data_IF_513150343546
#
_entry.id   IF_513150343546
#
_cell.length_a   1.000
_cell.length_b   1.000
_cell.length_c   1.000
_cell.angle_alpha   90.00
_cell.angle_beta   90.00
_cell.angle_gamma   90.00
#
_symmetry.space_group_name_H-M   'P 1'
#
loop_
_entity.id
_entity.type
_entity.pdbx_description
1 polymer ?
#
# COMPACT_ATOMS: atom_id res chain seq x y z
N UNK A 1 24.15 9.83 -8.21
CA UNK A 1 22.61 9.20 -6.85
C UNK A 1 21.39 9.06 -7.56
N UNK A 2 21.31 7.46 -7.05
CA UNK A 2 19.78 7.35 -7.55
C UNK A 2 18.81 7.93 -6.13
N UNK A 3 17.70 8.84 -6.69
CA UNK A 3 16.74 9.12 -5.61
C UNK A 3 16.35 8.29 -4.67
N UNK A 4 16.39 8.28 -3.06
CA UNK A 4 15.57 7.55 -2.45
C UNK A 4 14.22 7.00 -2.55
N UNK A 5 13.43 5.67 -2.68
CA UNK A 5 12.51 5.51 -3.55
C UNK A 5 11.50 6.17 -2.27
N UNK A 6 10.26 6.40 -2.57
CA UNK A 6 9.15 7.08 -1.78
C UNK A 6 8.09 5.97 -1.98
N UNK A 7 7.55 5.30 -0.58
CA UNK A 7 6.86 4.86 -0.33
C UNK A 7 5.49 5.90 0.17
N UNK A 8 4.31 5.83 -0.03
CA UNK A 8 2.77 6.65 0.82
C UNK A 8 2.41 5.90 1.43
N UNK A 9 1.54 6.42 2.13
CA UNK A 9 0.93 5.14 3.40
C UNK A 9 -0.72 5.72 3.82
N UNK A 10 -1.73 4.87 3.21
CA UNK A 10 -2.94 5.66 3.61
C UNK A 10 -3.82 4.21 3.57
N UNK A 11 -4.78 4.15 5.27
CA UNK A 11 -5.42 3.70 5.87
C UNK A 11 -6.57 4.16 6.52
N UNK A 12 -7.74 3.26 6.94
CA UNK A 12 -8.63 3.83 8.36
C UNK A 12 -8.05 3.29 9.76
N UNK A 13 -7.00 2.99 10.30
CA UNK A 13 -6.35 3.01 11.08
C UNK A 13 -6.48 3.75 12.64
N UNK A 14 -5.98 5.17 11.65
CA UNK A 14 -6.08 6.13 12.55
C UNK A 14 -4.49 6.25 13.54
N UNK A 15 -4.86 6.83 13.99
CA UNK A 15 -3.22 7.12 14.60
C UNK A 15 -2.93 6.69 16.43
N UNK A 16 -3.77 6.35 17.06
CA UNK A 16 -4.02 6.08 18.41
C UNK A 16 -3.29 4.74 18.82
N UNK A 17 -3.22 3.79 17.72
CA UNK A 17 -2.77 1.78 17.78
C UNK A 17 -1.52 2.33 17.28
N UNK A 18 -0.69 1.08 17.26
CA UNK A 18 0.53 0.81 16.66
C UNK A 18 0.46 0.60 15.38
N UNK A 19 -0.43 0.28 14.16
CA UNK A 19 -0.41 -0.90 13.08
C UNK A 19 0.09 0.58 12.54
N UNK A 20 -0.12 1.76 12.24
CA UNK A 20 1.16 2.69 11.31
C UNK A 20 2.35 2.61 11.62
N UNK A 21 2.96 2.31 12.86
CA UNK A 21 3.90 2.48 13.01
C UNK A 21 4.99 1.14 12.82
N UNK A 22 3.97 0.01 12.53
CA UNK A 22 4.61 -1.64 12.74
C UNK A 22 4.68 -1.38 10.84
N UNK A 23 3.56 -1.01 10.24
CA UNK A 23 3.88 -1.19 8.78
C UNK A 23 5.05 -0.21 8.55
N UNK A 24 5.54 1.06 9.30
CA UNK A 24 6.71 2.21 8.63
C UNK A 24 7.64 0.94 9.13
N UNK A 25 7.79 0.65 10.26
CA UNK A 25 9.32 -0.74 11.04
C UNK A 25 9.65 -1.51 9.78
N UNK A 26 8.28 -2.39 9.44
CA UNK A 26 8.27 -3.14 8.47
C UNK A 26 9.11 -2.79 7.49
N UNK A 27 8.66 -1.50 6.50
CA UNK A 27 9.30 -1.39 5.27
C UNK A 27 10.37 -0.76 5.56
N UNK A 28 11.49 0.13 6.47
CA UNK A 28 12.62 0.58 6.78
C UNK A 28 13.56 -0.73 7.12
N UNK A 29 12.85 -2.26 7.30
CA UNK A 29 13.33 -2.91 8.03
C UNK A 29 14.30 -4.00 6.76
N UNK A 30 13.38 -3.26 5.37
CA UNK A 30 13.49 -4.51 4.65
C UNK A 30 14.09 -2.67 3.35
N UNK A 31 13.57 -1.85 3.19
CA UNK A 31 14.80 -0.98 2.62
C UNK A 31 14.89 0.36 3.34
N UNK A 32 15.80 0.34 3.99
CA UNK A 32 16.37 1.69 4.76
C UNK A 32 16.38 2.60 4.36
N UNK A 33 16.79 2.91 3.14
CA UNK A 33 16.44 4.03 2.36
C UNK A 33 15.15 4.75 2.00
N UNK A 34 14.05 3.87 1.76
CA UNK A 34 12.78 4.43 1.64
C UNK A 34 12.62 5.54 2.50
N UNK A 35 11.72 6.57 1.81
CA UNK A 35 11.52 7.94 2.48
C UNK A 35 9.68 7.46 2.06
N UNK A 36 8.96 7.63 3.95
CA UNK A 36 8.28 6.99 4.10
C UNK A 36 7.30 8.08 3.80
N UNK A 37 5.90 8.45 3.07
CA UNK A 37 4.97 9.80 3.62
C UNK A 37 3.96 8.80 3.63
N UNK A 38 2.85 9.35 4.74
CA UNK A 38 1.60 9.35 5.13
C UNK A 38 0.33 10.14 4.32
N UNK A 39 -0.22 9.55 3.56
CA UNK A 39 -1.24 10.56 3.02
C UNK A 39 -2.55 10.85 3.88
N UNK A 40 -2.52 10.06 4.55
CA UNK A 40 -3.37 10.13 6.03
C UNK A 40 -3.53 8.57 6.61
N UNK A 41 -3.58 8.52 7.85
CA UNK A 41 -4.71 7.36 8.47
C UNK A 41 -5.91 7.47 9.25
N UNK A 42 -6.55 8.44 8.88
CA UNK A 42 -7.80 8.78 8.88
C UNK A 42 -8.94 8.79 7.81
N UNK A 43 -8.75 7.87 7.42
CA UNK A 43 -10.28 7.43 6.33
C UNK A 43 -11.15 6.83 7.51
N UNK A 44 -12.35 6.78 7.22
CA UNK A 44 -13.45 6.88 8.28
C UNK A 44 -13.42 5.26 7.95
N UNK A 45 -13.60 4.67 8.85
CA UNK A 45 -13.27 3.23 9.29
C UNK A 45 -14.33 2.21 8.12
N UNK A 46 -13.53 1.69 7.18
CA UNK A 46 -14.40 0.79 6.22
C UNK A 46 -14.12 1.25 5.02
N UNK A 47 -14.28 2.46 5.27
CA UNK A 47 -14.62 3.86 3.84
C UNK A 47 -14.24 3.52 2.45
N UNK A 48 -14.05 2.42 2.39
CA UNK A 48 -13.76 2.22 0.52
C UNK A 48 -13.43 3.48 -0.03
N UNK A 49 -14.87 3.99 -0.25
CA UNK A 49 -14.83 4.81 -1.47
C UNK A 49 -14.00 6.09 -1.00
N UNK A 50 -14.53 6.49 0.07
CA UNK A 50 -13.52 7.64 1.45
C UNK A 50 -12.00 7.67 0.64
N UNK A 51 -11.67 6.24 1.12
CA UNK A 51 -9.73 5.84 0.69
C UNK A 51 -9.66 6.24 -0.60
N UNK A 52 -10.39 5.25 -1.90
CA UNK A 52 -10.28 5.75 -3.07
C UNK A 52 -10.05 7.34 -3.85
N UNK A 53 -11.26 7.84 -3.42
CA UNK A 53 -11.23 9.14 -3.39
C UNK A 53 -9.63 9.92 -2.96
N UNK A 54 -9.35 10.08 -2.07
CA UNK A 54 -8.16 10.55 -1.26
C UNK A 54 -7.01 10.33 -1.94
N UNK A 55 -6.58 8.93 -2.01
CA UNK A 55 -6.15 8.12 -3.04
C UNK A 55 -5.72 8.92 -4.51
N UNK A 56 -6.71 8.58 -5.17
CA UNK A 56 -6.74 9.35 -6.15
C UNK A 56 -6.12 10.78 -6.81
N UNK A 57 -6.91 11.57 -5.96
CA UNK A 57 -6.28 12.67 -5.11
C UNK A 57 -5.26 12.98 -4.88
N UNK A 58 -4.22 12.80 -4.26
CA UNK A 58 -2.98 12.72 -3.77
C UNK A 58 -1.40 12.34 -4.15
N UNK A 59 -1.92 11.03 -5.17
CA UNK A 59 -0.43 10.42 -5.48
C UNK A 59 -0.77 11.49 -7.21
N UNK A 60 -1.36 12.49 -7.61
CA UNK A 60 -0.49 12.90 -8.78
C UNK A 60 0.24 14.12 -8.05
N UNK A 61 0.38 14.07 -7.19
CA UNK A 61 1.89 15.28 -6.56
C UNK A 61 3.08 14.15 -5.91
N UNK A 62 3.13 13.15 -6.21
CA UNK A 62 3.90 12.25 -5.95
C UNK A 62 5.06 12.18 -6.84
N UNK A 63 6.23 12.05 -6.98
CA UNK A 63 7.23 11.84 -8.02
C UNK A 63 6.27 10.41 -8.52
N UNK A 64 7.31 10.20 -10.36
CA UNK A 64 6.93 9.23 -11.07
C UNK A 64 7.52 8.14 -10.25
N UNK A 65 7.08 6.92 -10.40
CA UNK A 65 7.80 5.70 -9.91
C UNK A 65 7.52 5.86 -8.74
N UNK A 66 6.61 6.71 -7.66
CA UNK A 66 6.07 6.18 -6.46
C UNK A 66 5.67 5.34 -5.92
N UNK A 67 5.44 4.62 -4.84
CA UNK A 67 4.72 3.21 -4.50
C UNK A 67 3.56 3.61 -3.44
N UNK A 68 2.70 3.30 -4.01
CA UNK A 68 1.32 4.20 -2.71
C UNK A 68 0.73 2.66 -2.47
N UNK A 69 0.99 2.40 -0.93
CA UNK A 69 0.64 1.49 -0.05
C UNK A 69 -1.14 2.21 0.34
N UNK A 70 -1.72 1.63 -0.06
CA UNK A 70 -3.45 1.88 0.62
C UNK A 70 -4.03 0.60 1.38
N UNK A 71 -4.47 0.79 2.75
CA UNK A 71 -5.08 -0.12 3.05
C UNK A 71 -6.80 0.49 3.85
N UNK A 72 -7.21 0.02 3.27
CA UNK A 72 -9.26 0.42 4.19
C UNK A 72 -9.41 -1.00 3.63
N UNK A 73 -9.45 -1.73 4.72
CA UNK A 73 -9.77 -3.59 4.57
C UNK A 73 -10.75 -3.69 5.36
N UNK A 74 -12.28 -4.01 5.54
CA UNK A 74 -13.39 -5.12 6.43
C UNK A 74 -13.09 -6.46 5.70
N UNK A 75 -12.35 -6.83 4.51
CA UNK A 75 -11.99 -7.95 3.93
C UNK A 75 -11.25 -8.88 4.33
N UNK A 76 -9.97 -8.17 5.60
CA UNK A 76 -8.84 -8.69 5.86
C UNK A 76 -9.28 -10.37 6.45
N UNK A 77 -8.46 -11.30 5.92
CA UNK A 77 -8.47 -12.47 6.51
C UNK A 77 -9.55 -13.39 5.39
N UNK A 78 -10.37 -12.75 4.31
CA UNK A 78 -10.82 -13.31 3.53
C UNK A 78 -10.39 -14.00 2.35
N UNK A 79 -11.41 -14.18 1.14
CA UNK A 79 -10.90 -14.63 0.05
C UNK A 79 -10.59 -13.47 -0.39
N UNK A 80 -10.51 -11.86 -0.42
CA UNK A 80 -10.07 -10.90 -1.26
C UNK A 80 -8.76 -10.75 -1.24
N UNK A 81 -8.00 -10.95 -3.02
CA UNK A 81 -7.22 -10.71 -3.14
C UNK A 81 -5.90 -9.66 -2.58
N UNK A 82 -4.79 -9.59 -2.16
CA UNK A 82 -3.39 -8.72 -2.09
C UNK A 82 -3.31 -8.42 -3.58
N UNK A 83 -2.88 -7.36 -3.95
CA UNK A 83 -2.57 -7.20 -5.46
C UNK A 83 -1.84 -5.48 -5.64
N UNK A 84 -0.83 -5.63 -6.41
CA UNK A 84 -0.18 -4.60 -7.00
C UNK A 84 -0.80 -4.66 -8.30
N UNK A 85 -0.79 -2.81 -8.94
CA UNK A 85 -1.69 -2.04 -9.81
C UNK A 85 -0.01 -1.72 -9.86
N UNK A 86 0.55 -2.25 -11.59
CA UNK A 86 1.34 -0.82 -12.12
C UNK A 86 0.91 -0.27 -13.29
N UNK A 87 0.86 1.01 -12.66
CA UNK A 87 -0.07 1.98 -13.89
C UNK A 87 1.38 2.44 -14.82
N UNK A 88 0.89 3.26 -15.24
CA UNK A 88 2.13 4.40 -16.57
C UNK A 88 2.45 5.46 -15.32
N UNK A 89 2.56 5.40 -14.59
CA UNK A 89 3.44 6.71 -13.46
C UNK A 89 3.58 6.29 -12.48
N UNK A 90 2.92 5.23 -11.52
CA UNK A 90 2.96 4.65 -10.24
C UNK A 90 2.82 3.11 -9.73
N UNK A 91 3.37 2.87 -8.92
CA UNK A 91 2.57 1.32 -8.42
C UNK A 91 1.29 1.59 -7.49
N UNK A 92 0.42 0.56 -7.54
CA UNK A 92 -0.53 0.82 -6.17
C UNK A 92 -0.52 -0.63 -5.42
N UNK A 93 -0.63 -0.42 -4.28
CA UNK A 93 -0.34 -1.81 -3.09
C UNK A 93 -1.57 -1.76 -2.54
N UNK A 94 -2.18 -2.66 -2.24
CA UNK A 94 -3.70 -2.79 -1.25
C UNK A 94 -4.23 -4.01 -1.63
N UNK A 95 -5.75 -4.01 -1.02
CA UNK A 95 -6.57 -4.97 -1.17
C UNK A 95 -7.81 -4.93 -2.35
N UNK A 96 -7.40 -6.28 -2.77
CA UNK A 96 -8.57 -6.07 -4.22
C UNK A 96 -10.15 -5.88 -3.30
N UNK A 97 -10.45 -4.91 -3.45
CA UNK A 97 -11.81 -4.48 -2.95
C UNK A 97 -12.44 -3.12 -3.90
N UNK A 98 -11.61 -2.75 -4.87
CA UNK A 98 -11.90 -1.55 -5.60
C UNK A 98 -11.18 0.04 -4.68
N UNK A 99 -10.32 -0.28 -3.52
CA UNK A 99 -10.17 0.83 -3.00
C UNK A 99 -8.88 1.69 -3.71
N UNK A 100 -8.24 0.54 -4.89
CA UNK A 100 -7.25 1.15 -5.75
C UNK A 100 -7.73 1.78 -7.23
N UNK A 101 -9.05 1.31 -7.29
CA UNK A 101 -9.43 1.11 -8.93
C UNK A 101 -9.47 2.66 -9.50
N UNK A 102 -10.02 3.42 -8.80
CA UNK A 102 -9.84 5.28 -9.23
C UNK A 102 -8.77 6.14 -9.48
N UNK A 103 -7.36 5.76 -8.75
CA UNK A 103 -6.04 6.01 -8.87
C UNK A 103 -5.46 5.29 -10.35
N UNK A 104 -6.07 3.71 -10.67
CA UNK A 104 -5.15 2.64 -11.67
C UNK A 104 -6.16 3.38 -12.97
N UNK A 105 -7.40 3.43 -13.11
CA UNK A 105 -7.93 3.92 -14.45
C UNK A 105 -7.56 5.48 -14.14
N UNK A 106 -7.07 6.25 -13.64
CA UNK A 106 -6.77 7.67 -13.74
C UNK A 106 -5.35 7.94 -14.40
N UNK A 107 -4.60 7.05 -13.66
CA UNK A 107 -3.18 6.83 -14.30
C UNK A 107 -2.78 5.41 -15.37
N UNK A 108 -3.54 4.55 -15.78
CA UNK A 108 -3.51 4.12 -16.61
C UNK A 108 -2.79 2.33 -16.64
N UNK A 109 -3.57 1.38 -16.16
CA UNK A 109 -3.06 0.19 -15.76
C UNK A 109 -2.34 -0.45 -16.96
N UNK A 110 -0.82 -0.49 -16.47
CA UNK A 110 -0.16 -1.50 -17.35
C UNK A 110 -0.20 -3.19 -17.42
N UNK A 111 0.01 -3.74 -15.57
CA UNK A 111 0.01 -4.98 -15.43
C UNK A 111 -0.74 -4.70 -13.58
N UNK A 112 -1.59 -6.04 -13.50
CA UNK A 112 -2.37 -6.57 -12.05
C UNK A 112 -1.48 -7.90 -11.81
N UNK A 113 -1.03 -7.99 -10.45
CA UNK A 113 -0.41 -9.00 -9.86
C UNK A 113 -0.87 -9.19 -8.27
N UNK A 114 -1.41 -10.84 -8.26
CA UNK A 114 -1.60 -11.20 -7.10
C UNK A 114 -0.26 -11.06 -6.04
N UNK A 115 -0.14 -11.09 -4.79
CA UNK A 115 0.67 -11.18 -4.18
C UNK A 115 0.74 -12.33 -2.96
N UNK A 116 1.00 -13.61 -3.95
CA UNK A 116 0.98 -14.67 -3.01
C UNK A 116 2.38 -15.09 -3.10
N UNK A 117 3.13 -14.75 -3.39
CA UNK A 117 5.17 -15.08 -3.19
C UNK A 117 5.28 -15.56 -1.75
N UNK A 118 5.46 -16.60 -1.21
CA UNK A 118 5.93 -16.22 0.11
C UNK A 118 7.20 -15.69 0.21
N UNK A 119 7.53 -15.72 -0.22
CA UNK A 119 9.07 -14.70 -0.33
C UNK A 119 9.13 -13.26 0.18
N UNK A 120 7.96 -12.69 -0.41
CA UNK A 120 7.52 -11.23 -0.22
C UNK A 120 6.95 -10.88 0.96
N UNK A 121 5.94 -12.07 1.17
CA UNK A 121 4.71 -12.28 2.70
C UNK A 121 5.59 -12.27 3.96
N UNK A 122 5.28 -12.01 4.92
CA UNK A 122 5.80 -12.44 6.03
C UNK A 122 5.54 -14.15 6.37
N UNK A 123 6.48 -14.70 6.96
CA UNK A 123 6.12 -15.97 7.04
C UNK A 123 5.40 -16.52 8.07
N UNK A 124 4.92 -15.90 9.23
CA UNK A 124 3.68 -16.03 10.01
C UNK A 124 2.80 -14.61 9.54
N UNK A 125 1.51 -14.89 9.12
CA UNK A 125 0.83 -14.28 8.13
C UNK A 125 -0.85 -13.92 9.76
N UNK A 126 -0.87 -12.79 9.99
CA UNK A 126 -2.03 -12.57 11.20
C UNK A 126 -3.19 -12.39 9.77
N UNK A 127 -4.07 -13.18 10.97
CA UNK A 127 -5.56 -12.86 10.41
C UNK A 127 -5.62 -11.45 10.19
N UNK A 128 -5.75 -10.52 10.96
CA UNK A 128 -6.23 -9.09 11.30
C UNK A 128 -5.43 -8.29 9.93
N UNK A 129 -4.02 -8.49 9.90
CA UNK A 129 -3.42 -7.57 9.98
C UNK A 129 -2.36 -7.37 8.38
N UNK A 130 -2.46 -7.96 7.40
CA UNK A 130 -2.19 -7.93 6.47
C UNK A 130 -1.50 -6.40 5.87
N UNK A 131 -1.53 -5.69 6.08
CA UNK A 131 -0.74 -4.06 6.23
C UNK A 131 0.26 -4.19 5.98
N UNK A 132 0.90 -4.91 7.76
CA UNK A 132 2.07 -5.13 8.12
C UNK A 132 2.91 -6.14 7.52
N UNK A 133 2.13 -7.93 7.48
CA UNK A 133 2.50 -8.75 7.01
C UNK A 133 2.60 -9.11 5.16
N UNK A 134 1.62 -8.33 4.14
CA UNK A 134 2.09 -8.27 3.35
C UNK A 134 2.38 -7.15 2.64
N UNK A 135 1.49 -6.17 2.58
CA UNK A 135 1.33 -4.60 1.78
C UNK A 135 2.84 -4.21 2.11
N UNK A 136 2.91 -3.97 3.13
CA UNK A 136 4.19 -2.91 3.75
C UNK A 136 5.43 -3.55 3.32
N UNK A 137 5.90 -5.28 3.36
CA UNK A 137 6.55 -6.05 2.94
C UNK A 137 6.63 -6.35 1.31
N UNK A 138 5.72 -6.35 0.32
CA UNK A 138 5.93 -5.81 -0.90
C UNK A 138 6.42 -4.81 -1.47
N UNK A 139 5.79 -3.41 -0.53
CA UNK A 139 6.15 -1.96 -0.98
C UNK A 139 7.51 -1.97 -0.96
N UNK A 140 8.09 -2.68 0.17
CA UNK A 140 9.59 -2.32 0.52
C UNK A 140 10.63 -3.59 -0.55
N UNK A 141 9.97 -4.27 -0.76
CA UNK A 141 11.15 -5.34 -1.76
C UNK A 141 11.03 -4.42 -3.21
N UNK A 142 9.66 -4.13 -3.16
CA UNK A 142 9.21 -3.49 -4.85
C UNK A 142 10.44 -2.27 -4.91
N UNK A 143 10.63 -1.39 -3.53
CA UNK A 143 11.76 -0.19 -3.20
C UNK A 143 12.83 -0.65 -3.42
N UNK A 144 13.31 -1.83 -3.21
CA UNK A 144 14.90 -2.53 -2.85
C UNK A 144 15.16 -2.74 -4.06
N UNK A 145 14.39 -2.89 -5.19
CA UNK A 145 14.53 -3.70 -6.50
C UNK A 145 14.80 -4.84 -6.82
#
# INVERSE_FOLDING_TARGET
MVAPPVITLLTDFGLKDPYVAEMKGTILSICPEARIVDITHQVEKFNIRMGAYILASSIPHFPKGSIHVAVVDPGVGTERKAIIIKTLRSVLIGPDNGLLALSAMREGVKEVFAIENPRYIAKKLSKTFHGRDIFSRAAAYLAKG
#
